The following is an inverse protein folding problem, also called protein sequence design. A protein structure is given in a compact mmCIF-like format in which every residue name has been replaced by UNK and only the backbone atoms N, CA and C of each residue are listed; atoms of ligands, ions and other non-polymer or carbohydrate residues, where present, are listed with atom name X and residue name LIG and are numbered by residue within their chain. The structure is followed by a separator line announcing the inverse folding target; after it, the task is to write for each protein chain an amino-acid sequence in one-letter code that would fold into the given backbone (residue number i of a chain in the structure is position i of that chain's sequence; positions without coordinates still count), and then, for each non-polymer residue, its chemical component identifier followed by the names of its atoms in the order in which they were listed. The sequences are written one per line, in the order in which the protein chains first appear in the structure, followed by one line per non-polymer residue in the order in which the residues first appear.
data_IF_497307680124
#
_entry.id   IF_497307680124
#
_cell.length_a   1.000
_cell.length_b   1.000
_cell.length_c   1.000
_cell.angle_alpha   90.00
_cell.angle_beta   90.00
_cell.angle_gamma   90.00
#
_symmetry.space_group_name_H-M   'P 1'
#
loop_
_entity.id
_entity.type
_entity.pdbx_description
1 polymer ?
#
# COMPACT_ATOMS: atom_id res chain seq x y z
N UNK A 1 10.66 12.40 4.29
CA UNK A 1 9.90 10.75 5.51
C UNK A 1 9.77 10.01 4.22
N UNK A 2 10.25 8.38 4.48
CA UNK A 2 10.15 7.56 3.24
C UNK A 2 9.45 6.73 4.72
N UNK A 3 8.37 5.84 3.90
CA UNK A 3 7.26 4.48 4.24
C UNK A 3 7.62 3.34 3.56
N UNK A 4 8.07 2.12 4.42
CA UNK A 4 8.59 0.98 3.99
C UNK A 4 7.28 0.18 4.04
N UNK A 5 7.11 -0.87 3.05
CA UNK A 5 5.73 -1.64 2.98
C UNK A 5 6.36 -2.75 2.88
N UNK A 6 5.66 -3.93 3.85
CA UNK A 6 6.40 -5.56 3.85
C UNK A 6 4.82 -6.00 3.17
N UNK A 7 4.84 -7.00 1.95
CA UNK A 7 3.66 -7.81 2.04
C UNK A 7 4.31 -8.62 1.41
N UNK A 8 2.95 -9.84 1.55
CA UNK A 8 2.98 -11.39 0.98
C UNK A 8 2.35 -11.42 0.09
N UNK A 9 2.39 -12.72 -1.45
CA UNK A 9 1.28 -12.70 -1.96
C UNK A 9 1.12 -14.61 -1.98
N UNK A 10 -0.20 -14.63 -2.05
CA UNK A 10 -0.44 -16.07 -1.69
C UNK A 10 -0.20 -16.79 -0.11
N UNK A 11 -0.44 -17.91 -0.07
CA UNK A 11 0.08 -18.28 1.25
C UNK A 11 1.01 -18.53 1.87
N UNK A 12 2.26 -17.54 1.40
CA UNK A 12 3.23 -17.72 1.48
C UNK A 12 3.44 -17.08 3.62
N UNK A 13 2.88 -16.35 3.86
CA UNK A 13 2.94 -16.30 5.61
C UNK A 13 0.95 -16.14 5.70
N UNK A 14 0.89 -16.83 6.76
CA UNK A 14 -0.82 -16.81 6.86
C UNK A 14 -0.93 -16.53 8.91
N UNK A 15 0.16 -16.31 9.54
CA UNK A 15 0.01 -15.05 10.29
C UNK A 15 0.91 -14.03 10.19
N UNK A 16 0.77 -13.19 11.24
CA UNK A 16 1.89 -12.27 11.88
C UNK A 16 3.07 -12.76 12.12
N UNK A 17 2.66 -14.04 13.29
CA UNK A 17 4.24 -14.59 13.92
C UNK A 17 5.68 -15.15 12.88
N UNK A 18 4.64 -15.40 11.73
CA UNK A 18 5.40 -16.06 10.67
C UNK A 18 5.96 -15.32 9.91
N UNK A 19 5.01 -13.95 9.16
CA UNK A 19 5.53 -12.71 8.70
C UNK A 19 6.52 -12.18 9.47
N UNK A 20 6.61 -12.24 10.41
CA UNK A 20 7.86 -11.04 11.61
C UNK A 20 9.13 -12.39 11.35
N UNK A 21 8.89 -13.68 11.45
CA UNK A 21 10.11 -14.51 11.00
C UNK A 21 10.61 -14.66 9.66
N UNK A 22 9.87 -14.24 8.93
CA UNK A 22 10.76 -14.38 7.55
C UNK A 22 10.74 -13.22 7.17
N UNK A 23 10.12 -11.86 7.53
CA UNK A 23 10.38 -10.65 7.65
C UNK A 23 11.77 -9.99 6.93
N UNK A 24 12.60 -10.41 7.64
CA UNK A 24 14.05 -10.10 7.18
C UNK A 24 15.02 -10.58 5.83
N UNK A 25 13.17 -11.47 5.38
CA UNK A 25 14.33 -12.25 3.83
C UNK A 25 12.95 -11.23 3.21
N UNK A 26 12.29 -10.37 3.27
CA UNK A 26 11.46 -9.86 2.02
C UNK A 26 11.90 -8.47 2.06
N UNK A 27 11.92 -8.35 0.56
CA UNK A 27 12.21 -6.74 0.18
C UNK A 27 10.89 -5.87 0.45
N UNK A 28 10.78 -4.68 0.93
CA UNK A 28 10.12 -3.96 1.24
C UNK A 28 10.07 -3.15 -0.13
N UNK A 29 8.85 -2.36 -0.13
CA UNK A 29 8.79 -1.24 -1.62
C UNK A 29 8.82 -0.02 -0.20
N UNK A 30 9.81 0.63 -0.73
CA UNK A 30 9.81 2.58 0.08
C UNK A 30 8.69 3.46 -0.86
N UNK A 31 8.16 4.04 0.08
CA UNK A 31 6.63 4.93 -0.44
C UNK A 31 7.40 6.44 0.30
N UNK A 32 7.29 7.49 -0.81
CA UNK A 32 7.63 9.00 -0.10
C UNK A 32 6.20 9.71 0.58
N UNK A 33 5.24 9.08 0.37
CA UNK A 33 3.92 9.51 1.49
C UNK A 33 3.57 8.12 1.33
N UNK A 34 2.75 8.34 3.44
CA UNK A 34 2.15 7.07 3.75
C UNK A 34 1.28 6.84 3.06
N UNK A 35 -0.04 7.82 2.46
CA UNK A 35 -1.10 7.25 1.60
C UNK A 35 -0.64 6.52 0.35
N UNK A 36 0.63 6.72 -0.16
CA UNK A 36 0.89 5.81 -1.49
C UNK A 36 1.22 4.40 -0.48
N UNK A 37 1.47 4.13 0.55
CA UNK A 37 1.98 2.98 0.75
C UNK A 37 1.01 2.27 1.26
N UNK A 38 -0.03 2.72 1.86
CA UNK A 38 -1.78 2.43 2.21
C UNK A 38 -2.24 2.37 0.78
N UNK A 39 -2.40 3.24 -0.32
CA UNK A 39 -2.75 2.44 -1.43
C UNK A 39 -2.09 1.79 -1.73
N UNK A 40 -0.83 0.95 -2.26
CA UNK A 40 -0.53 0.01 -2.19
C UNK A 40 -0.94 -1.42 -1.42
N UNK A 41 -1.09 -0.77 -0.25
CA UNK A 41 -1.52 -2.25 0.62
C UNK A 41 -2.37 -2.87 0.45
N UNK A 42 -3.76 -1.24 -0.13
CA UNK A 42 -4.92 -2.02 -0.77
C UNK A 42 -4.78 -2.26 -1.73
N UNK A 43 -4.43 -2.32 -3.30
CA UNK A 43 -3.76 -3.23 -4.21
C UNK A 43 -3.10 -4.31 -4.11
N UNK A 44 -2.52 -4.35 -3.15
CA UNK A 44 -2.06 -6.20 -2.71
C UNK A 44 -3.42 -6.83 -2.02
N UNK A 45 -4.12 -5.99 -1.17
CA UNK A 45 -5.15 -6.87 -0.93
C UNK A 45 -6.01 -7.16 -1.89
N UNK A 46 -6.58 -6.64 -3.04
CA UNK A 46 -6.86 -6.95 -4.03
C UNK A 46 -6.63 -8.02 -5.40
N UNK A 47 -4.57 -7.95 -5.35
CA UNK A 47 -4.44 -9.57 -5.73
C UNK A 47 -4.38 -10.19 -5.04
N UNK A 48 -4.96 -9.97 -4.23
CA UNK A 48 -5.14 -11.71 -2.98
C UNK A 48 -3.54 -11.81 -2.44
N UNK A 49 -3.28 -10.89 -1.90
CA UNK A 49 -1.39 -10.51 -0.96
C UNK A 49 -2.28 -10.09 0.04
N UNK A 50 -1.50 -10.20 1.13
CA UNK A 50 -1.32 -9.49 2.90
C UNK A 50 -0.40 -8.35 2.69
N UNK A 51 -1.28 -6.89 3.47
CA UNK A 51 0.15 -6.15 3.54
C UNK A 51 0.21 -6.23 5.09
N UNK A 52 1.47 -6.51 5.42
CA UNK A 52 1.87 -7.31 7.07
C UNK A 52 1.88 -5.86 8.09
N UNK A 53 2.62 -4.80 7.28
CA UNK A 53 3.70 -3.95 7.75
C UNK A 53 3.54 -2.60 6.96
N UNK A 54 3.72 -1.28 7.53
CA UNK A 54 3.91 -0.09 7.28
C UNK A 54 5.15 0.39 8.12
N UNK A 55 6.20 0.68 7.66
CA UNK A 55 7.17 1.24 8.90
C UNK A 55 7.93 2.72 8.39
N UNK A 56 7.69 3.88 8.97
CA UNK A 56 8.26 4.88 8.67
C UNK A 56 9.60 5.57 9.38
N UNK A 57 9.90 6.26 8.64
CA UNK A 57 11.48 6.73 9.22
C UNK A 57 11.23 7.69 10.77
N UNK A 58 10.00 8.33 10.70
CA UNK A 58 9.23 9.19 11.33
C UNK A 58 8.63 7.90 12.73
N UNK A 59 8.88 6.87 13.15
CA UNK A 59 8.40 5.94 14.04
C UNK A 59 6.75 5.24 13.70
N UNK A 60 6.42 6.19 12.30
CA UNK A 60 5.34 5.26 11.92
C UNK A 60 5.58 3.89 12.34
N UNK A 61 4.39 3.52 12.58
CA UNK A 61 4.36 1.73 12.06
C UNK A 61 2.79 1.00 12.35
N UNK A 62 2.38 0.63 11.47
CA UNK A 62 1.21 0.41 11.19
C UNK A 62 1.31 -0.98 10.80
N UNK A 63 0.93 -2.05 11.50
CA UNK A 63 0.37 -3.57 11.58
C UNK A 63 -0.81 -3.92 10.98
N UNK A 64 -0.72 -4.84 9.97
CA UNK A 64 -2.07 -5.47 9.05
C UNK A 64 -2.99 -5.00 10.22
N UNK A 65 -3.50 -5.49 11.14
CA UNK A 65 -4.92 -5.14 11.22
C UNK A 65 -5.01 -3.48 11.56
N UNK A 66 -3.96 -2.46 11.79
CA UNK A 66 -4.39 -1.13 11.41
C UNK A 66 -4.74 -0.78 9.89
N UNK A 67 -3.36 -1.38 9.12
CA UNK A 67 -3.16 -1.13 8.06
C UNK A 67 -4.94 -1.56 7.64
N UNK A 68 -5.73 -2.59 7.08
CA UNK A 68 -7.02 -3.47 7.15
C UNK A 68 -7.83 -2.17 7.95
N UNK A 69 -7.93 -2.17 9.00
CA UNK A 69 -8.59 -1.32 9.70
C UNK A 69 -8.88 0.62 8.78
N UNK A 70 -7.64 1.03 8.33
CA UNK A 70 -7.09 2.17 7.75
C UNK A 70 -8.15 2.44 6.19
N UNK A 71 -7.66 1.15 5.45
CA UNK A 71 -8.30 1.00 4.14
C UNK A 71 -9.24 0.89 4.56
N UNK A 72 -10.42 -0.06 5.34
CA UNK A 72 -11.47 0.15 5.36
C UNK A 72 -12.67 1.84 5.72
N UNK A 73 -11.81 2.35 6.19
CA UNK A 73 -12.21 4.03 6.68
C UNK A 73 -11.95 4.93 5.43
N UNK A 74 -10.56 5.14 5.11
CA UNK A 74 -10.61 6.03 4.12
C UNK A 74 -10.00 5.29 2.82
N UNK A 75 -10.31 4.14 2.31
CA UNK A 75 -9.94 3.46 0.92
C UNK A 75 -10.70 4.02 -0.12
N UNK A 76 -11.74 4.84 0.09
CA UNK A 76 -12.30 5.44 -0.86
C UNK A 76 -11.49 7.07 -1.04
N UNK A 77 -11.06 7.76 -0.04
CA UNK A 77 -10.31 8.75 -0.30
C UNK A 77 -9.19 8.56 -0.62
N UNK A 78 -8.70 7.04 -0.63
CA UNK A 78 -7.02 6.99 -1.08
C UNK A 78 -7.15 6.38 -2.65
N UNK A 79 -8.40 6.49 -2.89
CA UNK A 79 -8.57 5.83 -4.49
C UNK A 79 -8.75 7.06 -5.19
N UNK A 80 -9.30 8.72 -4.79
CA UNK A 80 -9.85 9.36 -5.32
C UNK A 80 -8.39 10.04 -6.03
N UNK A 81 -7.67 10.46 -4.81
CA UNK A 81 -6.22 10.92 -4.97
C UNK A 81 -5.36 10.41 -5.87
N UNK A 82 -5.22 9.24 -6.37
CA UNK A 82 -4.61 8.30 -7.27
C UNK A 82 -5.32 8.52 -8.90
N UNK A 83 -6.30 9.21 -9.12
CA UNK A 83 -6.81 9.90 -10.43
C UNK A 83 -5.18 11.01 -10.68
N UNK A 84 -4.55 10.36 -12.02
CA UNK A 84 -3.77 11.30 -12.43
C UNK A 84 -4.63 12.10 -13.30
N UNK A 85 -4.00 13.62 -12.81
CA UNK A 85 -4.57 14.85 -13.40
C UNK A 85 -4.55 14.73 -14.74
N UNK A 86 -4.25 13.57 -15.75
CA UNK A 86 -4.38 13.57 -16.83
C UNK A 86 -5.66 12.75 -17.74
N UNK A 87 -6.58 14.11 -17.95
CA UNK A 87 -7.64 14.12 -18.53
C UNK A 87 -7.81 15.40 -19.23
N UNK A 88 -6.76 15.92 -20.00
CA UNK A 88 -7.09 17.12 -20.42
C UNK A 88 -5.46 17.11 -21.39
N UNK A 89 -5.61 16.48 -22.63
CA UNK A 89 -4.43 16.32 -23.27
C UNK A 89 -4.96 15.77 -24.81
N UNK A 90 -6.05 16.17 -25.68
CA UNK A 90 -6.41 15.85 -26.59
C UNK A 90 -6.84 16.85 -27.68
N UNK A 91 -6.33 18.42 -28.06
CA UNK A 91 -7.01 19.26 -29.05
C UNK A 91 -8.09 18.23 -30.31
N UNK A 92 -9.33 19.12 -30.20
CA UNK A 92 -10.14 18.67 -31.57
C UNK A 92 -9.41 18.61 -32.71
N UNK A 93 -9.30 17.65 -33.46
CA UNK A 93 -9.27 17.66 -34.58
C UNK A 93 -9.70 18.56 -35.58
N UNK A 94 -9.29 19.54 -35.85
CA UNK A 94 -10.18 20.50 -37.31
C UNK A 94 -10.39 19.50 -38.48
N UNK A 95 -11.49 19.89 -38.74
CA UNK A 95 -11.67 19.18 -40.79
C UNK A 95 -11.05 20.89 -41.30
#
# INVERSE_FOLDING_TARGET
MTYRLWWTVGYTCTSEREFLATKHRLLPATYEMLDDALRRAGQVARAGGVAWLIEGDDKTRLGRGLIEQTLRKRGPELELEAQPADRRGRPPRRE
#
